data_IF_005336653166
#
_entry.id   IF_005336653166
#
_cell.length_a   1.000
_cell.length_b   1.000
_cell.length_c   1.000
_cell.angle_alpha   90.00
_cell.angle_beta   90.00
_cell.angle_gamma   90.00
#
_symmetry.space_group_name_H-M   'P 1'
#
loop_
_entity.id
_entity.type
_entity.pdbx_description
1 polymer ?
#
# COMPACT_ATOMS: atom_id res chain seq x y z
N UNK A 1 -21.02 -36.35 -5.73
CA UNK A 1 -20.19 -36.30 -4.44
C UNK A 1 -19.77 -35.14 -5.13
N UNK A 2 -20.27 -33.70 -3.65
CA UNK A 2 -19.40 -32.89 -4.43
C UNK A 2 -17.72 -32.68 -3.36
N UNK A 3 -17.09 -32.92 -4.12
CA UNK A 3 -15.20 -32.63 -3.39
C UNK A 3 -15.58 -30.95 -3.01
N UNK A 4 -14.95 -31.04 -1.34
CA UNK A 4 -15.27 -29.90 -0.57
C UNK A 4 -13.27 -29.15 -0.97
N UNK A 5 -13.89 -28.35 -1.37
CA UNK A 5 -12.99 -27.54 -1.79
C UNK A 5 -11.80 -27.18 -0.96
N UNK A 6 -10.96 -27.24 -0.32
CA UNK A 6 -10.21 -26.78 0.44
C UNK A 6 -9.99 -25.37 0.34
N UNK A 7 -10.28 -24.16 0.97
CA UNK A 7 -9.77 -22.82 0.82
C UNK A 7 -8.89 -22.75 1.51
N UNK A 8 -7.49 -21.64 0.85
CA UNK A 8 -6.75 -21.07 1.37
C UNK A 8 -6.67 -20.57 2.54
N UNK A 9 -5.53 -21.26 3.75
CA UNK A 9 -5.90 -20.93 4.93
C UNK A 9 -6.37 -19.84 5.32
N UNK A 10 -7.12 -19.64 6.04
CA UNK A 10 -7.72 -18.10 6.16
C UNK A 10 -6.52 -17.19 7.15
N UNK A 11 -6.52 -16.06 6.53
CA UNK A 11 -5.80 -15.12 6.57
C UNK A 11 -6.48 -14.53 8.22
N UNK A 12 -5.81 -15.03 9.02
CA UNK A 12 -6.87 -14.80 10.47
C UNK A 12 -6.52 -13.40 10.93
N UNK A 13 -7.61 -12.39 10.25
CA UNK A 13 -8.46 -11.05 11.14
C UNK A 13 -7.33 -10.39 11.51
N UNK A 14 -6.93 -9.35 10.22
CA UNK A 14 -6.45 -7.64 10.45
C UNK A 14 -5.93 -7.06 9.55
N UNK A 15 -6.89 -7.08 8.33
CA UNK A 15 -6.48 -6.15 7.25
C UNK A 15 -7.04 -4.72 7.16
N UNK A 16 -8.20 -4.79 8.42
CA UNK A 16 -8.69 -3.52 8.16
C UNK A 16 -8.30 -2.87 10.08
N UNK A 17 -8.20 -1.94 10.75
CA UNK A 17 -7.55 -2.22 11.87
C UNK A 17 -6.62 -2.80 13.08
N UNK A 18 -5.82 -2.05 12.88
CA UNK A 18 -5.43 -1.40 14.64
C UNK A 18 -4.39 -0.92 14.39
N UNK A 19 -4.24 0.57 14.69
CA UNK A 19 -2.80 1.09 15.27
C UNK A 19 -2.61 1.32 16.69
N UNK A 20 -1.99 0.18 16.84
CA UNK A 20 -1.43 0.72 18.25
C UNK A 20 -0.39 1.93 18.53
N UNK A 21 -0.74 2.44 18.51
CA UNK A 21 0.27 4.06 18.71
C UNK A 21 1.44 3.00 19.69
N UNK A 22 2.81 3.11 18.82
CA UNK A 22 4.19 2.83 19.71
C UNK A 22 4.07 3.81 20.33
N UNK A 23 3.95 4.62 21.49
CA UNK A 23 4.36 5.05 22.84
C UNK A 23 6.40 4.82 22.73
N UNK A 24 6.59 5.59 22.79
CA UNK A 24 8.06 4.88 22.99
C UNK A 24 8.25 4.77 24.54
N UNK A 25 9.17 3.71 24.70
CA UNK A 25 9.78 3.26 25.82
C UNK A 25 11.42 2.88 25.32
N UNK A 26 12.46 2.93 26.07
CA UNK A 26 13.50 2.96 25.40
C UNK A 26 14.28 1.96 26.27
N UNK A 27 15.45 1.35 25.67
CA UNK A 27 16.43 0.60 25.89
C UNK A 27 16.41 -0.83 25.33
N UNK A 28 17.04 -1.54 23.85
CA UNK A 28 17.91 -1.88 23.54
C UNK A 28 19.21 -2.01 23.11
N UNK A 29 19.96 -2.73 23.54
CA UNK A 29 21.65 -1.83 22.45
C UNK A 29 21.49 -2.29 21.17
N UNK A 30 22.64 -1.46 20.01
CA UNK A 30 22.75 -1.34 18.83
C UNK A 30 23.46 -2.72 18.72
N UNK A 31 22.75 -3.30 17.62
CA UNK A 31 23.40 -4.94 16.72
C UNK A 31 23.68 -4.08 15.85
N UNK A 32 24.52 -3.92 14.98
CA UNK A 32 25.40 -3.35 13.36
C UNK A 32 24.24 -4.00 12.65
N UNK A 33 22.83 -3.88 12.60
CA UNK A 33 22.04 -4.98 11.30
C UNK A 33 22.85 -3.92 10.02
N UNK A 34 23.35 -4.86 9.14
CA UNK A 34 23.29 -4.28 7.54
C UNK A 34 22.63 -3.66 7.14
N UNK A 35 22.34 -2.64 7.01
CA UNK A 35 21.41 -1.95 5.81
C UNK A 35 21.27 -2.78 4.85
N UNK A 36 20.71 -3.15 4.55
CA UNK A 36 20.68 -3.99 2.85
C UNK A 36 19.48 -2.92 2.26
N UNK A 37 19.94 -1.33 1.52
CA UNK A 37 19.28 -1.23 0.59
C UNK A 37 18.51 -2.41 -0.50
N UNK A 38 17.29 -2.47 -0.67
CA UNK A 38 16.88 -3.17 -1.79
C UNK A 38 17.19 -2.78 -3.05
N UNK A 39 18.53 -2.89 -3.30
CA UNK A 39 19.24 -3.38 -4.33
C UNK A 39 18.53 -4.35 -5.11
N UNK A 40 17.95 -3.81 -6.35
CA UNK A 40 17.69 -5.04 -7.73
C UNK A 40 18.55 -5.92 -7.57
N UNK A 41 18.39 -7.00 -6.48
CA UNK A 41 19.13 -7.92 -7.34
C UNK A 41 18.84 -8.66 -8.86
N UNK A 42 20.01 -8.70 -9.41
CA UNK A 42 19.77 -9.50 -10.32
C UNK A 42 19.79 -10.94 -10.07
N UNK A 43 18.36 -11.58 -10.10
CA UNK A 43 18.42 -12.83 -9.69
C UNK A 43 18.84 -13.52 -10.60
N UNK A 44 19.95 -14.81 -10.09
CA UNK A 44 20.41 -15.84 -11.27
C UNK A 44 19.06 -16.67 -11.53
N UNK A 45 19.47 -16.95 -13.01
CA UNK A 45 18.47 -18.05 -13.62
C UNK A 45 18.31 -19.27 -12.31
N UNK A 46 18.67 -19.78 -11.91
CA UNK A 46 18.58 -20.91 -10.28
C UNK A 46 17.50 -20.17 -9.61
N UNK A 47 17.75 -19.12 -9.34
CA UNK A 47 17.17 -18.52 -8.46
C UNK A 47 15.61 -17.93 -9.07
N UNK A 48 15.65 -18.04 -10.13
CA UNK A 48 14.14 -17.57 -10.60
C UNK A 48 13.20 -18.81 -10.53
N UNK A 49 13.94 -20.59 -11.29
CA UNK A 49 13.35 -21.20 -11.02
C UNK A 49 13.31 -21.75 -9.67
N UNK A 50 13.87 -21.25 -8.80
CA UNK A 50 12.96 -21.52 -7.32
C UNK A 50 12.17 -21.08 -7.04
N UNK A 51 12.11 -19.33 -6.97
CA UNK A 51 11.15 -18.84 -6.84
C UNK A 51 9.09 -19.35 -7.17
N UNK A 52 9.64 -20.03 -8.68
CA UNK A 52 8.55 -20.24 -9.44
C UNK A 52 8.11 -21.50 -8.68
N UNK A 53 9.09 -22.79 -8.35
CA UNK A 53 8.78 -23.98 -7.89
C UNK A 53 7.92 -23.15 -6.48
N UNK A 54 8.20 -22.80 -5.59
CA UNK A 54 7.37 -22.30 -4.86
C UNK A 54 6.66 -21.05 -4.55
N UNK A 55 6.63 -20.79 -5.84
CA UNK A 55 4.75 -20.45 -6.03
C UNK A 55 3.93 -21.11 -6.40
N UNK A 56 4.23 -22.49 -6.93
CA UNK A 56 3.56 -23.66 -7.19
C UNK A 56 3.29 -24.35 -6.02
N UNK A 57 4.43 -25.19 -5.32
CA UNK A 57 4.37 -25.39 -3.86
C UNK A 57 3.52 -24.38 -2.75
N UNK A 58 3.41 -23.38 -2.65
CA UNK A 58 2.41 -22.66 -1.87
C UNK A 58 1.32 -22.41 -2.16
N UNK A 59 0.66 -22.52 -3.88
CA UNK A 59 -0.68 -22.72 -4.14
C UNK A 59 -1.30 -23.91 -3.83
N UNK A 60 -0.30 -24.85 -4.15
CA UNK A 60 -0.80 -26.48 -4.01
C UNK A 60 -1.18 -26.71 -2.56
N UNK A 61 -0.73 -25.99 -1.80
CA UNK A 61 -0.93 -26.10 -0.14
C UNK A 61 -1.73 -25.28 0.34
N UNK A 62 -2.18 -24.42 -0.56
CA UNK A 62 -2.97 -23.45 0.02
C UNK A 62 -2.27 -22.62 1.00
N UNK A 63 -1.23 -22.39 0.94
CA UNK A 63 -0.43 -21.01 1.47
C UNK A 63 0.16 -19.93 0.73
N UNK A 64 -0.12 -19.68 -0.69
CA UNK A 64 0.38 -18.82 -1.09
C UNK A 64 -0.54 -17.81 -0.94
N UNK A 65 0.52 -16.35 -0.40
CA UNK A 65 -0.31 -15.11 0.06
C UNK A 65 -0.44 -13.58 -0.75
N UNK A 66 -0.80 -12.61 -0.78
CA UNK A 66 -0.69 -11.79 -1.90
C UNK A 66 0.74 -10.97 -1.36
N UNK A 67 1.11 -11.26 -0.33
CA UNK A 67 2.67 -10.49 0.28
C UNK A 67 4.09 -11.74 -0.71
N UNK A 68 3.86 -12.68 -1.04
CA UNK A 68 4.41 -13.61 -1.93
C UNK A 68 4.04 -13.10 -3.26
N UNK A 69 2.90 -12.97 -3.92
CA UNK A 69 2.93 -12.43 -5.37
C UNK A 69 3.42 -11.15 -5.44
N UNK A 70 3.64 -10.11 -4.52
CA UNK A 70 3.99 -8.51 -4.21
C UNK A 70 5.72 -9.07 -4.52
N UNK A 71 5.84 -9.55 -3.57
CA UNK A 71 6.91 -10.15 -3.52
C UNK A 71 8.59 -10.40 -4.67
N UNK A 72 7.32 -11.60 -5.52
CA UNK A 72 7.71 -11.99 -6.56
C UNK A 72 8.04 -11.24 -7.82
N UNK A 73 6.85 -10.26 -8.14
CA UNK A 73 6.52 -9.22 -8.78
C UNK A 73 7.73 -8.36 -8.73
N UNK A 74 8.57 -8.31 -7.78
CA UNK A 74 9.86 -6.95 -7.71
C UNK A 74 11.07 -7.70 -9.14
N UNK A 75 11.06 -8.81 -9.06
CA UNK A 75 11.87 -9.39 -10.42
C UNK A 75 11.30 -8.98 -11.71
N UNK A 76 10.48 -8.76 -12.27
CA UNK A 76 10.26 -8.31 -13.43
C UNK A 76 10.27 -8.93 -14.45
N UNK A 77 10.20 -10.54 -14.07
CA UNK A 77 10.78 -11.43 -15.08
C UNK A 77 9.36 -11.70 -15.59
N UNK A 78 9.10 -11.50 -16.95
CA UNK A 78 7.90 -12.24 -18.07
C UNK A 78 7.45 -13.70 -17.54
N UNK A 79 8.10 -14.73 -17.22
CA UNK A 79 7.90 -16.09 -16.70
C UNK A 79 7.40 -15.90 -15.60
N UNK A 80 6.89 -15.14 -14.37
CA UNK A 80 6.40 -15.09 -13.33
C UNK A 80 4.98 -14.93 -13.38
N UNK A 81 4.78 -13.44 -14.03
CA UNK A 81 4.15 -13.54 -14.98
C UNK A 81 2.95 -14.71 -15.33
N UNK A 82 3.73 -15.54 -16.54
CA UNK A 82 2.96 -16.93 -16.86
C UNK A 82 2.51 -17.61 -15.90
N UNK A 83 3.69 -17.66 -15.32
CA UNK A 83 3.42 -19.04 -13.90
C UNK A 83 1.98 -18.32 -12.93
N UNK A 84 2.10 -16.86 -12.84
CA UNK A 84 0.75 -16.35 -11.72
C UNK A 84 -0.57 -16.71 -12.13
N UNK A 85 -0.60 -16.44 -13.67
CA UNK A 85 -1.75 -16.61 -14.29
C UNK A 85 -2.13 -18.14 -14.99
N UNK A 86 -0.95 -19.11 -14.66
CA UNK A 86 -1.34 -20.49 -14.82
C UNK A 86 -1.98 -20.73 -13.22
N UNK A 87 -1.77 -20.76 -12.30
CA UNK A 87 -1.84 -20.81 -11.06
C UNK A 87 -3.31 -19.89 -10.74
N UNK A 88 -3.78 -18.73 -11.12
CA UNK A 88 -4.46 -18.22 -11.24
C UNK A 88 -5.59 -19.32 -12.19
N UNK A 89 -5.43 -19.77 -13.09
CA UNK A 89 -6.24 -20.54 -13.92
C UNK A 89 -6.51 -22.23 -13.30
N UNK A 90 -5.92 -22.89 -12.56
CA UNK A 90 -5.18 -24.20 -12.06
C UNK A 90 -6.16 -23.64 -11.04
N UNK A 91 -6.52 -22.49 -10.12
CA UNK A 91 -7.13 -22.52 -8.50
C UNK A 91 -8.34 -21.63 -9.06
N UNK A 92 -8.93 -21.21 -10.07
CA UNK A 92 -9.62 -20.88 -10.05
C UNK A 92 -10.05 -19.39 -9.46
N UNK A 93 -9.11 -18.92 -8.88
CA UNK A 93 -8.83 -17.79 -7.80
C UNK A 93 -9.77 -16.71 -8.45
N UNK A 94 -11.06 -16.35 -7.71
CA UNK A 94 -11.98 -15.32 -8.15
C UNK A 94 -10.61 -13.89 -8.17
N UNK A 95 -11.29 -12.81 -9.15
CA UNK A 95 -11.32 -11.43 -9.28
C UNK A 95 -12.11 -10.52 -8.70
N UNK A 96 -13.01 -11.08 -8.03
CA UNK A 96 -14.13 -10.35 -7.28
C UNK A 96 -14.07 -10.74 -5.60
N UNK A 97 -14.01 -10.20 -4.93
CA UNK A 97 -14.49 -10.43 -3.36
C UNK A 97 -15.71 -11.10 -3.46
N UNK A 98 -15.93 -12.69 -3.07
CA UNK A 98 -16.77 -13.69 -2.71
C UNK A 98 -17.40 -13.74 -1.13
N UNK A 99 -18.13 -13.49 -1.08
CA UNK A 99 -18.69 -14.27 0.17
C UNK A 99 -19.44 -15.40 0.40
N UNK A 100 -19.51 -16.09 1.23
CA UNK A 100 -20.14 -17.56 1.17
C UNK A 100 -21.03 -17.41 2.27
N UNK A 101 -22.11 -18.28 1.65
CA UNK A 101 -23.02 -18.03 2.36
C UNK A 101 -23.26 -18.21 4.52
N UNK A 102 -21.88 -18.82 4.54
CA UNK A 102 -21.99 -18.94 6.11
C UNK A 102 -20.99 -17.49 6.77
N UNK A 103 -20.88 -16.22 5.38
CA UNK A 103 -20.85 -15.00 5.87
C UNK A 103 -18.76 -14.95 5.32
N UNK A 104 -18.00 -16.07 5.22
CA UNK A 104 -16.61 -16.12 5.33
C UNK A 104 -16.24 -15.59 3.83
N UNK A 105 -15.19 -14.92 3.55
CA UNK A 105 -14.60 -13.38 2.16
C UNK A 105 -13.65 -14.46 2.00
N UNK A 106 -13.50 -15.03 0.81
CA UNK A 106 -12.37 -15.64 -0.36
C UNK A 106 -11.96 -14.13 -0.56
N UNK A 107 -10.57 -14.06 -0.21
CA UNK A 107 -9.99 -12.74 -0.91
C UNK A 107 -9.83 -13.22 -2.57
N UNK A 108 -9.69 -11.91 -3.37
CA UNK A 108 -9.53 -11.52 -5.12
C UNK A 108 -8.06 -12.04 -5.07
N UNK A 109 -7.57 -13.05 -4.85
CA UNK A 109 -6.53 -13.89 -5.35
C UNK A 109 -6.05 -13.30 -6.75
N UNK A 110 -7.35 -13.83 -7.29
CA UNK A 110 -6.70 -13.25 -8.87
C UNK A 110 -6.90 -11.72 -9.29
N UNK A 111 -7.43 -11.23 -8.95
CA UNK A 111 -7.54 -9.57 -8.95
C UNK A 111 -5.63 -9.30 -8.68
N UNK A 112 -5.00 -9.82 -7.36
CA UNK A 112 -4.09 -9.88 -6.63
C UNK A 112 -2.63 -9.88 -8.06
N UNK A 113 -2.86 -10.91 -8.70
CA UNK A 113 -2.25 -11.53 -9.74
C UNK A 113 -2.39 -11.24 -10.90
N UNK A 114 -3.24 -10.41 -11.09
CA UNK A 114 -3.71 -9.61 -12.72
C UNK A 114 -2.56 -8.11 -12.50
N UNK A 115 -3.14 -7.46 -11.00
CA UNK A 115 -1.89 -6.11 -10.98
C UNK A 115 -0.27 -6.40 -10.50
N UNK A 116 -0.26 -7.85 -10.61
CA UNK A 116 1.32 -8.07 -10.53
C UNK A 116 1.51 -8.64 -11.65
N UNK A 117 0.61 -9.36 -12.75
CA UNK A 117 1.44 -9.63 -13.86
C UNK A 117 1.50 -8.06 -14.53
N UNK A 118 0.57 -7.40 -14.84
CA UNK A 118 0.45 -5.80 -15.51
C UNK A 118 1.25 -5.27 -14.71
N UNK A 119 1.89 -5.18 -13.56
CA UNK A 119 3.04 -4.60 -13.16
C UNK A 119 4.19 -5.25 -14.02
N UNK A 120 4.75 -6.66 -13.63
CA UNK A 120 5.72 -7.26 -14.29
C UNK A 120 5.76 -6.95 -15.59
N UNK A 121 4.86 -7.20 -16.50
CA UNK A 121 5.46 -6.65 -18.13
C UNK A 121 5.04 -5.09 -18.22
N UNK A 122 4.04 -4.36 -17.83
CA UNK A 122 4.01 -2.99 -18.06
C UNK A 122 4.24 -2.00 -17.12
N UNK A 123 5.30 -2.47 -16.17
CA UNK A 123 5.78 -0.93 -15.24
C UNK A 123 4.55 -0.40 -14.30
N UNK A 124 5.33 0.68 -13.50
CA UNK A 124 4.31 1.74 -13.43
C UNK A 124 3.47 2.19 -14.25
N UNK A 125 3.17 2.32 -15.38
CA UNK A 125 2.47 2.59 -16.26
C UNK A 125 1.65 1.78 -16.55
N UNK A 126 2.09 0.70 -16.65
CA UNK A 126 1.01 -0.66 -16.70
C UNK A 126 -0.08 -0.47 -15.48
N UNK A 127 0.27 -0.02 -14.46
CA UNK A 127 -0.52 -0.04 -13.46
C UNK A 127 -1.42 1.42 -13.20
N UNK A 128 -0.62 1.90 -13.92
CA UNK A 128 -1.61 3.78 -13.97
C UNK A 128 -3.25 3.44 -14.44
N UNK A 129 -2.69 2.73 -15.82
CA UNK A 129 -3.67 2.11 -17.03
C UNK A 129 -4.62 1.14 -16.23
N UNK A 130 -4.06 0.36 -15.38
CA UNK A 130 -5.01 -0.27 -14.70
C UNK A 130 -5.89 -0.06 -13.59
N UNK A 131 -5.53 1.45 -13.35
CA UNK A 131 -5.85 2.03 -12.34
C UNK A 131 -6.83 2.82 -12.70
N UNK A 132 -7.26 3.07 -13.90
CA UNK A 132 -8.33 4.03 -14.61
C UNK A 132 -9.70 3.45 -14.53
N UNK A 133 -9.83 2.09 -14.23
CA UNK A 133 -10.66 0.99 -14.23
C UNK A 133 -11.19 1.02 -12.23
N UNK A 134 -12.37 1.16 -11.72
CA UNK A 134 -12.96 1.92 -10.67
C UNK A 134 -12.97 0.45 -9.84
N UNK A 135 -13.01 -0.43 -10.28
CA UNK A 135 -12.80 -1.72 -9.36
C UNK A 135 -11.56 -2.26 -9.35
N UNK A 136 -10.49 -1.87 -10.11
CA UNK A 136 -9.35 -2.48 -9.64
C UNK A 136 -8.19 -1.40 -9.73
N UNK A 137 -8.81 -0.03 -9.08
CA UNK A 137 -7.86 0.97 -8.69
C UNK A 137 -7.37 0.39 -7.36
N UNK A 138 -8.47 -0.04 -6.41
CA UNK A 138 -8.15 -0.19 -5.10
C UNK A 138 -7.12 -1.40 -4.42
N UNK A 139 -6.66 -2.39 -5.94
CA UNK A 139 -5.75 -2.66 -5.78
C UNK A 139 -4.46 -2.99 -6.51
N UNK A 140 -4.52 -1.29 -6.87
CA UNK A 140 -3.33 -0.89 -7.79
C UNK A 140 -2.96 0.06 -6.69
N UNK A 141 -3.70 0.83 -5.65
CA UNK A 141 -3.14 1.44 -4.67
C UNK A 141 -2.52 0.33 -3.49
N UNK A 142 -3.03 -0.29 -3.01
CA UNK A 142 -2.68 -1.77 -2.16
C UNK A 142 -1.07 -2.74 -2.55
N UNK A 143 -1.18 -2.10 -4.37
CA UNK A 143 -0.04 -3.06 -4.34
C UNK A 143 1.40 -1.87 -4.65
N UNK A 144 1.19 -0.49 -4.66
CA UNK A 144 1.73 0.28 -5.04
C UNK A 144 2.31 0.87 -3.55
N UNK A 145 1.49 0.48 -2.37
CA UNK A 145 2.00 1.03 -1.12
C UNK A 145 3.54 0.01 -0.40
N UNK A 146 2.95 -1.12 -1.20
CA UNK A 146 4.19 -1.54 -1.27
C UNK A 146 5.82 -1.90 -1.13
N UNK A 147 5.82 -0.70 -2.49
CA UNK A 147 6.96 -0.64 -2.78
C UNK A 147 7.32 1.12 -2.71
N UNK A 148 8.49 0.92 -1.54
CA UNK A 148 8.87 2.21 -0.57
C UNK A 148 9.63 2.52 -1.82
N UNK A 149 9.48 3.16 -2.96
CA UNK A 149 10.13 3.90 -4.23
C UNK A 149 9.46 5.20 -4.47
N UNK A 150 9.74 6.07 -4.86
CA UNK A 150 9.93 6.98 -5.73
C UNK A 150 8.75 7.40 -6.58
N UNK A 151 8.58 6.42 -7.21
CA UNK A 151 7.98 6.03 -8.62
C UNK A 151 6.84 5.55 -8.69
N UNK A 152 6.71 4.62 -7.15
CA UNK A 152 5.46 4.36 -6.54
C UNK A 152 4.21 5.78 -6.06
N UNK A 153 5.00 6.27 -5.23
CA UNK A 153 4.64 7.86 -4.82
C UNK A 153 4.03 8.81 -6.03
N UNK A 154 4.96 8.97 -7.16
CA UNK A 154 4.32 9.40 -8.64
C UNK A 154 3.22 8.96 -9.22
N UNK A 155 3.13 8.05 -9.38
CA UNK A 155 2.18 6.92 -9.74
C UNK A 155 0.64 7.40 -8.87
N UNK A 156 0.74 6.94 -7.40
CA UNK A 156 -0.33 7.36 -6.64
C UNK A 156 -0.89 8.89 -7.15
N UNK A 157 0.43 10.01 -6.83
CA UNK A 157 -0.23 11.20 -7.26
C UNK A 157 -0.90 11.46 -8.80
N UNK A 158 -0.38 10.60 -9.83
CA UNK A 158 -1.01 10.60 -11.15
C UNK A 158 -2.43 9.66 -11.34
N UNK A 159 -2.65 9.22 -10.65
CA UNK A 159 -3.66 8.51 -10.27
C UNK A 159 -5.02 9.61 -9.19
N UNK A 160 -3.97 10.32 -8.58
CA UNK A 160 -5.02 10.89 -7.75
C UNK A 160 -6.07 12.10 -8.85
N UNK A 161 -5.02 12.44 -9.48
CA UNK A 161 -5.46 13.58 -10.84
C UNK A 161 -6.76 13.13 -11.56
N UNK A 162 -7.09 11.54 -11.74
CA UNK A 162 -8.00 11.06 -12.43
C UNK A 162 -8.95 11.09 -11.38
N UNK A 163 -9.01 11.06 -10.33
CA UNK A 163 -10.14 10.82 -8.98
C UNK A 163 -10.28 12.58 -8.47
N UNK A 164 -9.81 13.17 -9.37
CA UNK A 164 -10.51 14.61 -8.52
C UNK A 164 -11.22 15.06 -8.02
N UNK A 165 -11.84 15.92 -7.20
CA UNK A 165 -13.04 15.83 -6.35
C UNK A 165 -14.05 16.54 -7.37
N UNK A 166 -15.01 15.49 -8.02
CA UNK A 166 -16.51 15.67 -7.84
C UNK A 166 -17.85 14.55 -7.65
N UNK A 167 -16.87 13.34 -7.23
CA UNK A 167 -18.49 12.41 -6.07
C UNK A 167 -17.58 11.57 -5.06
N UNK A 168 -18.34 11.33 -4.43
CA UNK A 168 -18.31 10.15 -3.10
C UNK A 168 -17.79 9.06 -3.66
N UNK A 169 -18.12 8.44 -4.67
CA UNK A 169 -16.80 7.30 -5.17
C UNK A 169 -15.44 7.67 -5.05
N UNK A 170 -15.29 8.89 -5.64
CA UNK A 170 -13.67 9.62 -5.96
C UNK A 170 -13.33 10.07 -4.45
N UNK A 171 -13.79 10.36 -3.75
CA UNK A 171 -13.37 10.57 -2.48
C UNK A 171 -12.85 9.19 -1.74
N UNK A 172 -13.51 8.51 -1.54
CA UNK A 172 -13.13 6.89 -1.07
C UNK A 172 -11.72 6.58 -1.69
N UNK A 173 -11.58 6.87 -3.06
CA UNK A 173 -10.61 5.86 -3.53
C UNK A 173 -9.36 7.20 -3.23
N UNK A 174 -9.57 8.43 -2.96
CA UNK A 174 -8.70 9.58 -2.69
C UNK A 174 -7.96 9.50 -1.24
N UNK A 175 -8.86 8.99 -0.09
CA UNK A 175 -8.55 8.94 0.70
C UNK A 175 -7.75 7.30 0.79
N UNK A 176 -8.05 6.37 -0.04
CA UNK A 176 -7.10 5.42 -0.17
C UNK A 176 -5.61 5.48 -0.47
N UNK A 177 -5.71 6.43 -2.05
CA UNK A 177 -4.60 6.94 -2.28
C UNK A 177 -3.82 7.79 -1.14
N UNK A 178 -4.25 8.85 -0.17
CA UNK A 178 -3.33 9.50 0.69
C UNK A 178 -2.85 8.28 1.61
N UNK A 179 -3.66 7.02 2.49
CA UNK A 179 -3.14 6.16 3.09
C UNK A 179 -2.28 5.44 2.46
N UNK A 180 -2.23 5.18 1.26
CA UNK A 180 -1.19 4.72 0.58
C UNK A 180 0.21 5.59 0.68
N UNK A 181 0.35 6.97 0.40
CA UNK A 181 1.09 8.14 0.55
C UNK A 181 1.76 7.84 2.12
N UNK A 182 0.75 8.06 3.09
CA UNK A 182 1.10 7.91 4.49
C UNK A 182 2.05 6.89 4.51
N UNK A 183 1.66 5.63 4.16
CA UNK A 183 2.24 4.12 4.35
C UNK A 183 3.99 4.24 3.23
N UNK A 184 4.39 4.56 2.20
CA UNK A 184 5.65 4.93 1.94
C UNK A 184 5.89 6.28 2.75
N UNK A 185 5.63 7.29 3.00
CA UNK A 185 6.39 8.29 2.98
C UNK A 185 6.42 8.34 4.56
N UNK A 186 5.74 8.44 5.21
CA UNK A 186 5.76 8.90 6.80
C UNK A 186 6.89 7.72 7.78
N UNK A 187 7.31 6.64 7.14
CA UNK A 187 8.03 5.62 8.04
C UNK A 187 9.26 5.11 7.80
N UNK A 188 10.13 4.89 8.58
CA UNK A 188 11.26 4.49 8.39
C UNK A 188 11.74 3.81 6.82
N UNK A 189 12.80 4.09 6.38
CA UNK A 189 13.03 3.46 4.53
C UNK A 189 12.09 4.40 3.87
N UNK A 190 11.24 5.25 3.99
CA UNK A 190 10.60 6.05 3.15
C UNK A 190 11.87 6.54 1.90
N UNK A 191 11.51 6.31 0.75
CA UNK A 191 12.03 6.94 -0.37
C UNK A 191 12.63 8.40 -0.12
N UNK A 192 13.69 9.10 -0.90
CA UNK A 192 13.79 10.11 -1.22
C UNK A 192 13.13 10.45 -2.26
N UNK A 193 12.20 11.88 -2.13
CA UNK A 193 11.08 12.43 -3.53
C UNK A 193 11.66 13.72 -3.79
N UNK A 194 11.71 14.01 -5.14
CA UNK A 194 11.93 15.62 -5.23
C UNK A 194 10.90 16.61 -4.60
N UNK A 195 11.46 17.55 -4.58
CA UNK A 195 10.71 18.51 -3.83
C UNK A 195 9.32 18.95 -4.48
N UNK A 196 9.35 18.72 -5.51
CA UNK A 196 8.17 18.68 -6.60
C UNK A 196 7.23 17.53 -6.47
N UNK A 197 8.06 16.51 -6.14
CA UNK A 197 6.71 15.53 -5.95
C UNK A 197 6.16 15.63 -4.29
N UNK A 198 6.73 16.22 -3.76
CA UNK A 198 7.13 16.03 -2.17
C UNK A 198 5.85 17.24 -2.05
N UNK A 199 5.72 18.52 -3.02
CA UNK A 199 4.98 19.48 -3.14
C UNK A 199 3.33 19.24 -2.82
N UNK A 200 3.59 18.20 -4.28
CA UNK A 200 2.32 17.65 -4.99
C UNK A 200 1.52 17.01 -3.95
N UNK A 201 2.14 16.23 -3.42
CA UNK A 201 1.52 15.30 -2.32
C UNK A 201 0.95 16.25 -1.26
N UNK A 202 1.93 16.97 -0.69
CA UNK A 202 1.03 18.13 0.42
C UNK A 202 -0.01 18.81 -0.07
N UNK A 203 0.01 18.98 -1.31
CA UNK A 203 -1.40 19.95 -1.19
C UNK A 203 -2.43 19.27 -1.48
N UNK A 204 -2.07 17.70 -2.05
CA UNK A 204 -3.22 16.50 -2.58
C UNK A 204 -3.54 16.43 -0.93
N UNK A 205 -2.95 16.03 0.08
CA UNK A 205 -3.23 15.77 1.48
C UNK A 205 -4.37 17.11 2.08
N UNK A 206 -3.36 18.13 1.82
CA UNK A 206 -4.08 19.51 2.40
C UNK A 206 -5.78 19.94 2.05
N UNK A 207 -5.51 19.74 0.89
CA UNK A 207 -7.26 20.12 0.07
C UNK A 207 -7.70 18.78 0.38
N UNK A 208 -7.57 17.52 0.28
CA UNK A 208 -8.52 16.42 0.90
C UNK A 208 -9.17 16.60 2.78
N UNK A 209 -8.14 17.60 3.43
CA UNK A 209 -8.73 17.50 4.76
C UNK A 209 -10.16 18.10 4.49
N UNK A 210 -10.55 18.86 3.38
CA UNK A 210 -12.05 19.41 3.36
C UNK A 210 -13.03 18.39 3.36
N UNK A 211 -12.45 16.96 2.77
CA UNK A 211 -13.58 15.82 2.24
C UNK A 211 -13.45 15.50 3.79
N UNK A 212 -12.70 15.45 4.49
CA UNK A 212 -12.78 14.34 5.76
C UNK A 212 -14.16 14.74 6.95
N UNK A 213 -14.91 13.50 7.25
CA UNK A 213 -16.34 13.30 7.58
C UNK A 213 -16.28 12.78 9.09
N UNK A 214 -14.91 11.75 9.17
CA UNK A 214 -14.67 11.11 10.43
C UNK A 214 -13.37 11.22 11.13
N UNK A 215 -13.40 11.00 12.54
CA UNK A 215 -12.05 11.44 13.21
C UNK A 215 -10.60 10.34 12.82
N UNK A 216 -11.06 9.27 12.12
CA UNK A 216 -10.41 8.37 11.19
C UNK A 216 -9.64 9.15 10.62
N UNK A 217 -11.00 9.34 8.65
CA UNK A 217 -10.12 10.31 7.92
C UNK A 217 -9.15 11.47 8.42
N UNK A 218 -9.64 12.30 8.93
CA UNK A 218 -9.37 13.48 9.79
C UNK A 218 -7.78 12.93 10.38
N UNK A 219 -7.55 11.61 11.58
CA UNK A 219 -6.13 10.99 11.52
C UNK A 219 -5.30 10.82 10.82
N UNK A 220 -5.64 9.62 9.90
CA UNK A 220 -5.06 9.59 8.44
C UNK A 220 -4.19 10.50 7.90
N UNK A 221 -5.26 10.99 7.19
CA UNK A 221 -4.11 12.33 6.52
C UNK A 221 -3.59 13.39 7.16
N UNK A 222 -3.84 13.67 8.13
CA UNK A 222 -2.44 14.25 9.23
C UNK A 222 -1.43 13.19 9.52
N UNK A 223 -1.86 11.96 9.46
CA UNK A 223 -0.74 11.16 9.99
C UNK A 223 0.39 11.58 8.38
N UNK A 224 -0.38 11.37 7.18
CA UNK A 224 -0.04 11.36 5.92
C UNK A 224 0.99 12.85 5.85
N UNK A 225 0.86 13.59 6.45
CA UNK A 225 1.65 15.67 6.22
C UNK A 225 3.19 15.09 7.41
N UNK A 226 3.12 13.92 7.74
CA UNK A 226 4.60 13.40 8.50
C UNK A 226 5.80 13.49 7.66
N UNK A 227 5.09 12.69 6.19
CA UNK A 227 6.31 12.15 5.68
C UNK A 227 6.69 13.56 4.46
N UNK A 228 5.57 14.92 4.30
CA UNK A 228 5.78 15.64 3.07
C UNK A 228 5.31 17.18 3.75
N UNK A 229 4.77 17.32 5.29
CA UNK A 229 4.53 18.57 5.77
C UNK A 229 5.05 19.46 5.85
N UNK A 230 5.06 20.89 5.78
CA UNK A 230 5.74 22.08 5.64
C UNK A 230 5.11 22.86 6.92
N UNK A 231 5.93 24.05 6.91
CA UNK A 231 5.70 25.33 8.26
C UNK A 231 3.81 25.89 8.00
N UNK A 232 2.96 25.40 6.78
CA UNK A 232 2.35 26.10 6.52
C UNK A 232 1.31 24.91 7.33
N UNK A 233 1.73 23.47 6.42
CA UNK A 233 1.10 22.47 7.15
C UNK A 233 0.67 22.57 8.62
N UNK A 234 1.82 22.64 9.50
CA UNK A 234 1.63 22.88 11.12
C UNK A 234 0.43 24.36 11.27
N UNK A 235 0.64 25.28 10.55
CA UNK A 235 -0.45 26.25 10.55
C UNK A 235 -1.88 25.78 10.21
N UNK A 236 -2.24 24.53 9.11
CA UNK A 236 -3.06 24.04 8.93
C UNK A 236 -3.70 22.90 10.08
N UNK A 237 -3.00 22.86 10.60
CA UNK A 237 -3.07 21.26 11.28
C UNK A 237 -3.69 21.98 12.79
N UNK A 238 -3.03 23.04 13.19
CA UNK A 238 -3.85 23.87 14.44
C UNK A 238 -4.93 24.52 13.89
N UNK A 239 -6.15 24.72 13.12
CA UNK A 239 -7.00 24.79 12.78
C UNK A 239 -8.24 23.66 11.97
N UNK A 240 -7.43 22.47 11.94
CA UNK A 240 -7.99 21.11 12.09
C UNK A 240 -9.35 21.14 13.66
N UNK A 241 -10.52 20.66 13.46
CA UNK A 241 -11.04 20.20 14.90
C UNK A 241 -10.01 19.26 15.29
N UNK A 242 -10.01 19.06 16.85
CA UNK A 242 -9.32 18.22 17.76
C UNK A 242 -9.86 16.83 17.84
N UNK A 243 -8.41 16.11 17.50
CA UNK A 243 -8.69 14.45 17.63
C UNK A 243 -9.43 14.22 19.23
N UNK A 244 -9.73 13.44 19.05
CA UNK A 244 -10.69 12.84 20.38
C UNK A 244 -10.20 11.46 20.11
N UNK A 245 -10.39 10.30 21.45
CA UNK A 245 -10.81 8.68 21.43
C UNK A 245 -9.13 8.52 20.77
N UNK A 246 -9.12 7.57 20.47
CA UNK A 246 -7.82 6.84 19.44
C UNK A 246 -6.95 8.05 19.03
N UNK A 247 -7.72 8.79 18.13
CA UNK A 247 -6.59 9.68 17.64
C UNK A 247 -5.64 11.10 18.61
N UNK A 248 -6.48 11.41 19.79
CA UNK A 248 -6.28 12.37 20.38
C UNK A 248 -4.99 12.42 20.55
N UNK A 249 -4.17 13.82 20.30
CA UNK A 249 -2.68 14.10 20.44
C UNK A 249 -1.88 13.73 18.91
N UNK A 250 -2.63 13.28 17.77
CA UNK A 250 -2.42 12.86 16.72
C UNK A 250 -1.50 14.34 16.03
N UNK A 251 -2.40 15.72 16.48
CA UNK A 251 -2.02 17.02 15.82
C UNK A 251 -0.86 17.45 16.18
N UNK A 252 -0.22 17.25 17.56
CA UNK A 252 1.17 17.31 18.50
C UNK A 252 2.17 16.55 17.94
N UNK A 253 1.70 15.17 17.76
CA UNK A 253 2.88 13.76 17.29
C UNK A 253 2.88 14.48 15.43
N UNK A 254 2.65 14.91 14.85
CA UNK A 254 2.27 15.24 13.67
C UNK A 254 3.49 16.80 13.11
N UNK A 255 2.76 17.45 14.47
CA UNK A 255 3.46 18.62 14.12
C UNK A 255 5.22 18.69 14.41
N UNK A 256 5.29 17.74 15.54
CA UNK A 256 6.44 17.46 15.89
C UNK A 256 7.41 16.68 14.90
N UNK A 257 7.10 15.80 14.15
CA UNK A 257 7.13 15.16 13.15
C UNK A 257 8.01 15.98 12.08
N UNK A 258 7.39 17.03 11.56
CA UNK A 258 7.00 17.85 10.69
C UNK A 258 8.41 18.64 11.04
N UNK A 259 8.52 19.18 12.22
CA UNK A 259 9.37 20.25 12.73
C UNK A 259 10.62 19.34 12.83
N UNK A 260 11.02 18.03 12.95
CA UNK A 260 12.25 17.39 12.95
C UNK A 260 12.53 16.70 11.69
N UNK A 261 11.41 17.04 10.53
CA UNK A 261 12.37 16.55 9.27
C UNK A 261 12.83 18.42 8.76
N UNK A 262 12.46 19.06 8.80
CA UNK A 262 12.65 21.15 8.28
C UNK A 262 14.14 21.00 8.88
N UNK A 263 13.99 20.57 10.44
CA UNK A 263 15.45 20.71 11.24
C UNK A 263 16.79 20.34 10.40
N UNK A 264 16.77 18.72 9.81
CA UNK A 264 17.88 18.15 8.84
C UNK A 264 17.80 18.27 7.59
N UNK A 265 17.10 19.11 6.81
CA UNK A 265 16.90 19.68 5.46
C UNK A 265 17.94 20.76 5.95
#
# INVERSE_FOLDING_TARGET
MAGSKKHNKFVNRTFFATLRFAVASPLYRKTPLHKKCLLQRRYTQSSIEHMKEELINKAENHDLNVEDIIKVSSSRDPDISIILQEIKERMSWPTNLVENVDGSIIPPMGMWIDVASEYIVNGYDGLFELAKDENKVRFVIGFLQEFKTSESVNVLLRISDIYSVSSNCQKNTLIKIISGLNRILSFPGAPVIEDSTRSKARELIQESLKLCNSQSEYGNLLCALRGVGDEESIKLISIVPKLVGEWSGTESIVKKAIKNRLKKV
#
